data_IF_761523254728
#
_entry.id   IF_761523254728
#
_cell.length_a   1.000
_cell.length_b   1.000
_cell.length_c   1.000
_cell.angle_alpha   90.00
_cell.angle_beta   90.00
_cell.angle_gamma   90.00
#
_symmetry.space_group_name_H-M   'P 1'
#
loop_
_entity.id
_entity.type
_entity.pdbx_description
1 polymer ?
#
# COMPACT_ATOMS: atom_id res chain seq x y z
N UNK A 1 13.34 -3.86 -14.44
CA UNK A 1 12.21 -4.56 -13.50
C UNK A 1 10.98 -3.98 -13.15
N UNK A 2 11.31 -2.34 -13.40
CA UNK A 2 9.62 -1.72 -13.70
C UNK A 2 8.26 -1.99 -14.13
N UNK A 3 9.14 -2.66 -15.38
CA UNK A 3 7.61 -3.07 -16.16
C UNK A 3 6.32 -4.25 -15.70
N UNK A 4 7.21 -4.95 -14.74
CA UNK A 4 6.15 -6.43 -14.83
C UNK A 4 5.43 -5.56 -13.32
N UNK A 5 6.02 -5.00 -12.66
CA UNK A 5 5.09 -4.66 -11.40
C UNK A 5 3.89 -3.60 -11.85
N UNK A 6 3.94 -2.66 -12.84
CA UNK A 6 3.39 -1.78 -13.79
C UNK A 6 2.28 -2.55 -14.03
N UNK A 7 2.61 -3.66 -15.05
CA UNK A 7 1.62 -4.95 -15.60
C UNK A 7 0.64 -5.46 -14.41
N UNK A 8 1.62 -5.20 -13.03
CA UNK A 8 0.45 -6.62 -12.45
C UNK A 8 -0.36 -5.33 -11.58
N UNK A 9 -0.14 -4.71 -11.11
CA UNK A 9 -0.86 -3.31 -10.63
C UNK A 9 -2.22 -3.35 -11.80
N UNK A 10 -1.65 -2.70 -12.83
CA UNK A 10 -2.67 -2.25 -13.61
C UNK A 10 -3.75 -3.60 -13.88
N UNK A 11 -3.24 -4.79 -13.74
CA UNK A 11 -4.44 -5.90 -13.91
C UNK A 11 -5.25 -5.94 -12.72
N UNK A 12 -4.82 -5.76 -11.32
CA UNK A 12 -5.57 -5.18 -10.13
C UNK A 12 -6.32 -4.24 -10.12
N UNK A 13 -6.04 -3.23 -11.05
CA UNK A 13 -6.95 -2.19 -11.15
C UNK A 13 -8.09 -2.20 -12.08
N UNK A 14 -7.65 -3.13 -12.90
CA UNK A 14 -8.79 -3.25 -14.00
C UNK A 14 -9.93 -4.15 -13.84
N UNK A 15 -9.40 -5.42 -12.28
CA UNK A 15 -10.47 -5.80 -11.89
C UNK A 15 -11.60 -5.42 -10.73
N UNK A 16 -11.05 -4.16 -10.72
CA UNK A 16 -11.85 -3.23 -9.58
C UNK A 16 -12.61 -2.16 -10.44
N UNK A 17 -12.69 -2.34 -11.73
CA UNK A 17 -13.60 -1.17 -12.70
C UNK A 17 -15.10 -0.99 -11.86
N UNK A 18 -15.36 -2.68 -11.85
CA UNK A 18 -16.97 -2.86 -11.59
C UNK A 18 -17.07 -2.20 -10.31
N UNK A 19 -16.49 -1.67 -9.25
CA UNK A 19 -16.10 -1.16 -8.38
C UNK A 19 -15.52 0.18 -7.89
N UNK A 20 -17.17 1.37 -8.44
CA UNK A 20 -16.10 2.48 -9.62
C UNK A 20 -15.47 3.60 -8.05
N UNK A 21 -15.72 3.27 -6.55
CA UNK A 21 -14.96 4.31 -5.66
C UNK A 21 -14.25 3.29 -5.45
N UNK A 22 -14.34 1.98 -5.09
CA UNK A 22 -12.26 1.57 -4.87
C UNK A 22 -11.62 1.87 -6.01
N UNK A 23 -11.89 1.21 -7.11
CA UNK A 23 -11.32 1.68 -7.95
C UNK A 23 -10.45 3.37 -8.36
N UNK A 24 -11.14 4.16 -8.03
CA UNK A 24 -11.09 5.06 -7.53
C UNK A 24 -10.20 5.81 -6.47
N UNK A 25 -10.26 4.97 -5.53
CA UNK A 25 -9.32 5.28 -4.13
C UNK A 25 -8.22 4.44 -4.53
N UNK A 26 -8.27 3.04 -5.13
CA UNK A 26 -6.99 2.63 -5.44
C UNK A 26 -6.13 3.09 -6.79
N UNK A 27 -6.60 4.23 -7.45
CA UNK A 27 -5.54 4.64 -8.17
C UNK A 27 -4.76 6.02 -7.03
N UNK A 28 -5.39 6.74 -6.57
CA UNK A 28 -4.96 6.93 -5.66
C UNK A 28 -3.87 6.59 -4.65
N UNK A 29 -4.17 5.49 -4.31
CA UNK A 29 -3.30 4.85 -3.42
C UNK A 29 -1.67 4.17 -4.26
N UNK A 30 -1.91 4.01 -5.08
CA UNK A 30 -0.74 4.32 -6.14
C UNK A 30 0.24 4.96 -6.05
N UNK A 31 -0.41 6.45 -6.48
CA UNK A 31 0.68 7.83 -6.28
C UNK A 31 0.69 8.51 -4.84
N UNK A 32 -0.16 7.83 -3.84
CA UNK A 32 0.90 7.62 -2.54
C UNK A 32 1.54 7.00 -2.12
N UNK A 33 1.52 5.37 -2.19
CA UNK A 33 2.79 4.66 -2.31
C UNK A 33 3.57 5.13 -2.86
N UNK A 34 4.09 5.78 -3.89
CA UNK A 34 5.07 6.27 -4.71
C UNK A 34 5.44 7.69 -4.07
N UNK A 35 4.97 8.44 -3.49
CA UNK A 35 5.05 9.53 -2.83
C UNK A 35 6.16 8.84 -1.30
N UNK A 36 5.51 7.90 -0.71
CA UNK A 36 5.78 7.25 -0.01
C UNK A 36 7.32 6.92 -0.14
N UNK A 37 7.61 6.04 -1.04
CA UNK A 37 8.65 5.41 -1.40
C UNK A 37 9.24 6.90 -1.46
N UNK A 38 9.57 7.46 -2.59
CA UNK A 38 10.47 9.05 -2.57
C UNK A 38 10.80 9.56 -1.43
N UNK A 39 9.84 9.33 0.03
CA UNK A 39 9.98 10.03 1.23
C UNK A 39 10.60 8.79 1.55
N UNK A 40 11.01 7.67 1.91
CA UNK A 40 11.63 6.96 2.10
C UNK A 40 13.32 6.59 1.19
N UNK A 41 13.28 7.11 0.25
CA UNK A 41 14.17 7.28 -0.65
C UNK A 41 15.39 8.52 -0.40
N UNK A 42 14.61 9.21 0.25
CA UNK A 42 15.22 10.36 0.72
C UNK A 42 15.42 10.53 1.96
N UNK A 43 15.32 9.67 2.88
CA UNK A 43 15.91 9.55 4.24
C UNK A 43 16.69 8.74 4.37
N UNK A 44 16.54 7.21 3.45
CA UNK A 44 17.71 6.46 3.26
C UNK A 44 18.82 6.87 3.11
N UNK A 45 18.93 8.17 2.20
CA UNK A 45 20.22 8.70 1.24
C UNK A 45 20.81 9.61 2.36
N UNK A 46 20.07 10.48 2.88
CA UNK A 46 20.72 11.50 4.24
C UNK A 46 21.18 10.66 5.35
N UNK A 47 21.23 9.38 5.41
CA UNK A 47 21.74 8.50 6.46
C UNK A 47 23.11 7.73 5.56
N UNK A 48 23.54 8.18 4.52
CA UNK A 48 24.46 7.94 3.61
C UNK A 48 23.95 6.33 2.79
N UNK A 49 22.98 5.76 2.48
CA UNK A 49 22.74 5.04 1.83
C UNK A 49 23.07 5.03 0.38
N UNK A 50 23.37 4.62 -0.23
CA UNK A 50 23.42 4.82 -2.17
C UNK A 50 22.13 4.96 -2.10
N UNK A 51 22.05 6.00 -3.15
CA UNK A 51 20.46 6.05 -4.24
C UNK A 51 19.95 4.97 -4.59
N UNK A 52 21.17 3.92 -4.75
CA UNK A 52 20.87 2.69 -5.97
C UNK A 52 20.14 1.48 -4.57
N UNK A 53 21.10 1.34 -3.63
CA UNK A 53 21.20 0.39 -2.60
C UNK A 53 19.42 0.58 -1.60
N UNK A 54 18.93 2.07 -1.13
CA UNK A 54 17.62 3.00 -0.87
C UNK A 54 17.02 2.12 -1.84
N UNK A 55 16.69 2.09 -3.16
CA UNK A 55 16.20 1.99 -4.51
C UNK A 55 15.86 0.58 -4.24
N UNK A 56 17.07 -0.40 -4.17
CA UNK A 56 16.99 -2.02 -3.70
C UNK A 56 16.17 -2.17 -2.37
N UNK A 57 16.27 -1.77 -1.41
CA UNK A 57 15.89 -1.94 -0.14
C UNK A 57 13.92 -1.45 -0.36
N UNK A 58 13.82 -0.08 -0.84
CA UNK A 58 12.60 0.08 -1.12
C UNK A 58 11.34 -1.24 -1.94
N UNK A 59 12.11 -1.51 -3.07
CA UNK A 59 11.81 -2.59 -4.12
C UNK A 59 11.71 -3.80 -3.65
N UNK A 60 12.51 -3.69 -2.61
CA UNK A 60 12.70 -5.73 -2.15
C UNK A 60 11.58 -5.61 -1.30
N UNK A 61 10.65 -4.94 -0.64
CA UNK A 61 9.40 -4.78 0.14
C UNK A 61 8.39 -4.88 -0.63
N UNK A 62 8.25 -3.55 -1.97
CA UNK A 62 6.97 -4.28 -2.94
C UNK A 62 7.07 -5.52 -3.13
N UNK A 63 7.93 -5.85 -3.53
CA UNK A 63 8.61 -7.89 -4.23
C UNK A 63 7.45 -8.49 -3.04
N UNK A 64 7.42 -8.46 -1.74
CA UNK A 64 7.01 -9.14 -0.75
C UNK A 64 5.02 -8.91 -0.77
N UNK A 65 4.89 -7.84 -1.19
CA UNK A 65 3.53 -7.65 -0.97
C UNK A 65 2.66 -7.92 -2.32
N UNK A 66 2.88 -8.06 -3.62
CA UNK A 66 3.13 -8.62 -4.82
C UNK A 66 2.50 -9.91 -4.70
N UNK A 67 3.30 -10.47 -3.73
CA UNK A 67 3.28 -12.45 -3.68
C UNK A 67 1.85 -12.77 -2.56
N UNK A 68 1.15 -11.50 -1.94
CA UNK A 68 -0.03 -11.74 -1.46
C UNK A 68 -1.34 -11.56 -1.71
N UNK A 69 -1.41 -11.78 -3.11
CA UNK A 69 -2.29 -11.07 -4.10
C UNK A 69 -3.17 -12.35 -4.83
N UNK A 70 -4.80 -12.73 -4.75
CA UNK A 70 -4.86 -13.70 -5.10
C UNK A 70 -5.82 -13.86 -6.84
N UNK A 71 -4.88 -13.55 -7.91
CA UNK A 71 -5.74 -13.47 -9.18
C UNK A 71 -6.08 -14.31 -9.48
N UNK A 72 -6.21 -15.80 -9.26
CA UNK A 72 -7.25 -16.81 -9.53
C UNK A 72 -8.27 -17.08 -9.03
N UNK A 73 -8.97 -16.39 -7.55
CA UNK A 73 -9.78 -16.19 -6.90
C UNK A 73 -10.77 -15.73 -7.59
N UNK A 74 -12.61 -16.44 -7.26
CA UNK A 74 -13.64 -15.82 -7.62
C UNK A 74 -14.19 -14.61 -7.25
N UNK A 75 -13.69 -14.67 -5.79
CA UNK A 75 -13.93 -13.80 -5.42
C UNK A 75 -12.47 -12.84 -4.57
N UNK A 76 -11.44 -12.78 -6.06
CA UNK A 76 -10.53 -12.28 -5.82
C UNK A 76 -10.25 -10.34 -5.19
N UNK A 77 -11.11 -9.70 -5.13
CA UNK A 77 -11.59 -8.51 -5.17
C UNK A 77 -11.75 -8.34 -3.01
N UNK A 78 -12.05 -9.22 -3.23
CA UNK A 78 -12.66 -9.36 -1.38
C UNK A 78 -11.31 -10.03 -1.04
N UNK A 79 -11.13 -11.07 -1.14
CA UNK A 79 -9.16 -11.42 -0.31
C UNK A 79 -8.30 -10.41 -0.97
N UNK A 80 -8.34 -9.55 -2.05
CA UNK A 80 -7.22 -8.47 -2.36
C UNK A 80 -7.39 -7.56 -1.29
N UNK A 81 -8.61 -6.93 -1.06
CA UNK A 81 -8.93 -6.00 -0.26
C UNK A 81 -9.09 -5.99 1.38
N UNK A 82 -9.07 -7.69 1.71
CA UNK A 82 -8.52 -7.64 2.62
C UNK A 82 -7.54 -7.82 3.26
N UNK A 83 -6.57 -8.51 2.37
CA UNK A 83 -5.01 -8.41 2.02
C UNK A 83 -4.26 -6.87 1.95
N UNK A 84 -4.78 -5.73 1.50
CA UNK A 84 -4.65 -4.69 1.57
C UNK A 84 -4.90 -4.33 2.73
N UNK A 85 -6.23 -4.16 3.53
CA UNK A 85 -6.29 -4.34 4.71
C UNK A 85 -5.48 -4.64 5.96
N UNK A 86 -5.22 -5.62 5.80
CA UNK A 86 -4.26 -6.36 7.05
C UNK A 86 -2.79 -5.73 6.75
N UNK A 87 -2.24 -5.26 4.94
CA UNK A 87 -1.21 -4.33 4.67
C UNK A 87 -1.28 -3.03 5.20
N UNK A 88 -2.42 -2.59 5.26
CA UNK A 88 -1.98 -1.44 6.08
C UNK A 88 -1.61 -1.36 7.42
N UNK A 89 -2.19 -2.40 8.17
CA UNK A 89 -1.31 -2.66 9.91
C UNK A 89 -0.35 -2.83 9.60
N UNK A 90 0.22 -3.28 8.58
CA UNK A 90 1.95 -3.91 8.70
C UNK A 90 2.15 -2.49 8.56
N UNK A 91 1.99 -1.46 7.65
CA UNK A 91 2.57 -0.66 7.05
C UNK A 91 2.87 0.35 8.34
N UNK A 92 1.43 0.61 9.44
CA UNK A 92 1.42 1.39 10.55
C UNK A 92 2.34 1.07 11.70
N UNK A 93 2.23 -0.43 11.68
CA UNK A 93 3.61 -1.44 12.58
C UNK A 93 4.95 -0.60 12.18
N UNK A 94 5.18 -0.66 11.17
CA UNK A 94 6.34 -0.57 9.87
C UNK A 94 6.86 1.33 10.53
N UNK A 95 5.74 1.90 10.43
CA UNK A 95 6.68 3.60 10.32
C UNK A 95 6.36 3.49 12.20
N UNK A 96 5.52 2.92 12.64
CA UNK A 96 5.69 3.12 14.27
C UNK A 96 7.45 2.78 14.32
N UNK A 97 7.73 1.45 14.11
CA UNK A 97 9.12 1.56 14.42
C UNK A 97 10.10 1.82 13.83
N UNK A 98 10.22 2.65 12.57
CA UNK A 98 10.80 3.33 12.20
C UNK A 98 11.19 5.21 13.50
N UNK A 99 10.10 5.37 13.50
CA UNK A 99 9.91 6.79 14.01
C UNK A 99 10.52 6.15 15.16
N UNK A 100 10.14 4.93 16.45
CA UNK A 100 11.16 4.56 17.40
C UNK A 100 12.62 4.59 16.92
N UNK A 101 12.66 4.02 15.98
CA UNK A 101 14.13 3.82 15.81
C UNK A 101 15.01 5.75 15.78
N UNK A 102 14.24 6.23 14.70
CA UNK A 102 14.84 7.51 14.40
C UNK A 102 15.17 8.25 15.75
N UNK A 103 13.86 8.48 16.70
CA UNK A 103 13.97 9.68 18.01
C UNK A 103 14.83 8.24 18.85
N UNK A 104 15.37 7.22 18.54
CA UNK A 104 16.32 6.91 19.78
C UNK A 104 17.95 6.93 19.31
N UNK A 105 18.07 6.58 17.80
CA UNK A 105 19.27 7.40 17.12
C UNK A 105 19.46 8.74 16.93
N UNK A 106 18.46 9.43 17.83
CA UNK A 106 18.85 11.08 17.85
C UNK A 106 18.27 11.79 16.60
N UNK A 107 17.66 11.00 15.47
CA UNK A 107 17.28 11.15 13.93
C UNK A 107 15.75 12.13 13.85
N UNK A 108 16.04 13.07 14.99
CA UNK A 108 14.38 13.55 15.52
C UNK A 108 13.59 14.42 14.12
N UNK A 109 14.32 15.00 13.25
CA UNK A 109 14.27 15.45 11.87
C UNK A 109 13.71 14.77 11.17
N UNK A 110 13.64 13.35 10.84
CA UNK A 110 13.38 12.26 9.99
C UNK A 110 11.39 11.69 10.62
N UNK A 111 11.44 12.35 12.14
CA UNK A 111 10.14 11.76 12.54
C UNK A 111 8.78 12.49 11.60
N UNK A 112 8.96 13.44 11.46
CA UNK A 112 7.84 14.26 10.72
C UNK A 112 7.46 13.97 9.67
N UNK A 113 8.37 13.33 8.92
CA UNK A 113 8.30 12.45 7.39
C UNK A 113 7.57 11.34 7.84
N UNK A 114 8.19 10.84 8.81
CA UNK A 114 7.47 9.02 9.09
C UNK A 114 6.18 9.19 9.57
N UNK A 115 6.35 9.95 10.58
CA UNK A 115 4.38 10.54 10.63
C UNK A 115 3.53 10.48 9.85
N UNK A 116 3.82 11.79 8.91
CA UNK A 116 3.09 12.11 7.82
C UNK A 116 2.47 10.45 7.01
N UNK A 117 3.23 9.98 6.56
CA UNK A 117 3.20 8.42 6.02
C UNK A 117 2.25 7.69 6.88
N UNK A 118 2.37 7.32 8.44
CA UNK A 118 2.19 6.53 8.50
C UNK A 118 0.29 7.34 9.14
N UNK A 119 0.18 8.80 9.49
CA UNK A 119 -1.16 8.99 8.91
C UNK A 119 -2.30 8.58 7.92
N UNK A 120 -1.17 8.67 6.89
CA UNK A 120 -1.91 8.71 5.25
C UNK A 120 -2.30 7.11 5.31
N UNK A 121 -1.15 5.69 5.86
CA UNK A 121 -1.58 4.67 5.88
C UNK A 121 -2.55 4.52 7.12
N UNK A 122 -2.64 4.94 8.03
CA UNK A 122 -4.15 4.78 8.67
C UNK A 122 -5.61 5.57 7.97
N UNK A 123 -5.63 6.48 7.48
CA UNK A 123 -6.51 7.02 7.39
C UNK A 123 -7.18 5.99 5.54
N UNK A 124 -5.98 5.26 5.09
CA UNK A 124 -6.36 4.46 3.83
C UNK A 124 -7.72 3.23 5.08
N UNK A 125 -6.53 2.65 5.84
CA UNK A 125 -7.29 1.71 6.64
C UNK A 125 -8.46 1.49 6.72
N UNK A 126 -8.29 2.89 7.60
CA UNK A 126 -9.78 3.46 8.04
C UNK A 126 -10.66 3.81 6.70
N UNK A 127 -10.78 3.98 5.61
CA UNK A 127 -11.95 4.30 4.28
C UNK A 127 -11.35 2.92 3.99
N UNK A 128 -10.95 2.11 3.84
CA UNK A 128 -10.96 0.43 3.40
C UNK A 128 -11.84 -0.31 4.49
N UNK A 129 -11.84 0.43 5.23
CA UNK A 129 -12.78 -0.89 6.64
C UNK A 129 -14.38 -0.18 6.33
N UNK A 130 -14.41 1.17 6.07
CA UNK A 130 -15.68 1.63 6.30
C UNK A 130 -15.98 1.21 4.98
N UNK A 131 -15.33 0.90 3.88
CA UNK A 131 -16.43 1.19 2.81
C UNK A 131 -16.51 -0.57 2.18
N UNK A 132 -15.95 -1.46 3.13
CA UNK A 132 -16.02 -3.04 3.08
C UNK A 132 -17.19 -3.54 2.78
N UNK A 133 -18.12 -3.15 4.07
CA UNK A 133 -19.74 -3.57 3.75
C UNK A 133 -20.41 -3.46 2.28
N UNK A 134 -20.03 -2.03 1.63
CA UNK A 134 -20.78 -2.18 0.72
C UNK A 134 -20.00 -2.66 -0.67
N UNK A 135 -18.62 -2.97 -0.64
CA UNK A 135 -17.84 -3.65 -1.65
C UNK A 135 -18.34 -4.89 -1.76
N UNK A 136 -18.64 -5.57 -0.66
CA UNK A 136 -19.15 -6.94 -0.36
C UNK A 136 -20.08 -7.27 -1.17
N UNK A 137 -21.58 -6.13 -0.44
CA UNK A 137 -22.45 -6.42 -1.20
C UNK A 137 -22.74 -6.10 -2.47
N UNK A 138 -21.88 -5.27 -2.97
CA UNK A 138 -21.73 -4.92 -4.51
C UNK A 138 -21.38 -6.72 -5.01
N UNK A 139 -20.33 -7.00 -4.50
CA UNK A 139 -19.80 -8.45 -4.76
C UNK A 139 -20.59 -9.31 -5.13
N UNK A 140 -21.61 -9.25 -3.57
CA UNK A 140 -22.72 -10.44 -3.78
C UNK A 140 -24.20 -10.42 -5.18
N UNK A 141 -24.22 -9.04 -5.01
CA UNK A 141 -25.73 -9.09 -5.63
C UNK A 141 -24.81 -9.08 -7.49
N UNK A 142 -23.24 -8.94 -7.69
CA UNK A 142 -23.11 -9.28 -9.00
C UNK A 142 -23.32 -10.71 -9.36
N UNK A 143 -22.60 -11.37 -7.91
CA UNK A 143 -22.75 -13.30 -7.75
C UNK A 143 -24.11 -13.94 -7.84
N UNK A 144 -25.02 -12.85 -7.89
CA UNK A 144 -26.70 -13.85 -7.63
C UNK A 144 -27.02 -13.18 -9.03
N UNK A 145 -26.51 -12.34 -9.88
CA UNK A 145 -26.79 -12.25 -11.53
C UNK A 145 -26.25 -12.84 -12.50
N UNK A 146 -25.18 -14.05 -12.20
CA UNK A 146 -24.38 -15.16 -12.90
C UNK A 146 -25.31 -16.24 -13.20
#
# INVERSE_FOLDING_TARGET
>A
MSSRFSRYRDALLGRMEPYPELHARMREEVRRSQTQQARLEALLSSHGTSPSAAKEAVTSVAGKVAGMVHLSASDEVIKNLLAAIGYKAYEVGSYTALITMAKAAGATGDVQALEQSMREEMEMAEWQLEHLPGIVETFLSRSETK
#
